data_IF_791075768781
#
_entry.id   IF_791075768781
#
_cell.length_a   1.000
_cell.length_b   1.000
_cell.length_c   1.000
_cell.angle_alpha   90.00
_cell.angle_beta   90.00
_cell.angle_gamma   90.00
#
_symmetry.space_group_name_H-M   'P 1'
#
loop_
_entity.id
_entity.type
_entity.pdbx_description
1 polymer ?
#
# COMPACT_ATOMS: atom_id res chain seq x y z
N UNK A 1 -6.70 -3.47 -11.39
CA UNK A 1 -5.35 -4.50 -10.49
C UNK A 1 -5.82 -5.72 -11.01
N UNK A 2 -4.85 -6.70 -11.00
CA UNK A 2 -5.52 -8.32 -10.90
C UNK A 2 -6.34 -8.10 -9.35
N UNK A 3 -7.38 -8.69 -9.01
CA UNK A 3 -7.86 -9.15 -7.44
C UNK A 3 -6.80 -10.30 -7.27
N UNK A 4 -6.37 -9.81 -5.85
CA UNK A 4 -6.10 -10.84 -4.93
C UNK A 4 -4.47 -11.24 -4.96
N UNK A 5 -3.70 -10.14 -6.08
CA UNK A 5 -2.23 -10.59 -6.22
C UNK A 5 -1.74 -9.17 -5.16
N UNK A 6 -0.47 -9.78 -5.03
CA UNK A 6 0.38 -8.80 -4.57
C UNK A 6 1.40 -7.79 -5.70
N UNK A 7 0.09 -6.57 -5.61
CA UNK A 7 1.83 -5.51 -6.44
C UNK A 7 2.57 -4.73 -6.01
N UNK A 8 3.74 -5.07 -6.19
CA UNK A 8 5.23 -4.16 -5.48
C UNK A 8 5.26 -2.86 -6.46
N UNK A 9 5.31 -1.72 -5.65
CA UNK A 9 5.22 -0.44 -6.04
C UNK A 9 6.61 -0.30 -7.23
N UNK A 10 6.27 0.28 -8.05
CA UNK A 10 7.56 0.60 -9.45
C UNK A 10 8.45 1.40 -9.16
N UNK A 11 7.93 2.26 -7.84
CA UNK A 11 9.66 3.14 -6.96
C UNK A 11 10.28 2.17 -6.68
N UNK A 12 10.44 0.79 -6.01
CA UNK A 12 10.71 -0.06 -5.60
C UNK A 12 12.00 -0.85 -6.15
N UNK A 13 13.24 0.45 -5.89
CA UNK A 13 14.69 -0.14 -6.60
C UNK A 13 15.78 -0.81 -5.49
N UNK A 14 16.37 -1.54 -5.77
CA UNK A 14 17.49 -1.99 -5.47
C UNK A 14 17.43 -1.58 -3.69
N UNK A 15 17.43 -0.56 -3.50
CA UNK A 15 17.74 -0.21 -2.10
C UNK A 15 16.59 0.02 -1.00
N UNK A 16 15.99 -1.13 -1.60
CA UNK A 16 15.00 -1.86 -0.24
C UNK A 16 13.89 -0.98 0.49
N UNK A 17 13.37 -0.05 0.11
CA UNK A 17 12.51 0.56 0.35
C UNK A 17 11.32 0.13 -0.65
N UNK A 18 10.78 -0.96 -0.62
CA UNK A 18 9.82 -1.47 -1.42
C UNK A 18 8.68 -1.89 -0.62
N UNK A 19 7.73 -1.44 -1.05
CA UNK A 19 5.99 -1.81 -0.30
C UNK A 19 5.19 -2.47 -1.23
N UNK A 20 4.11 -3.49 -0.60
CA UNK A 20 3.73 -4.18 -1.50
C UNK A 20 1.98 -3.71 -1.59
N UNK A 21 0.80 -3.77 -2.34
CA UNK A 21 -0.12 -3.61 -2.02
C UNK A 21 -1.00 -4.76 -2.71
N UNK A 22 -1.84 -5.31 -1.80
CA UNK A 22 -3.05 -6.56 -2.66
C UNK A 22 -4.67 -5.63 -2.19
N UNK A 23 -5.40 -5.93 -2.99
CA UNK A 23 -7.05 -5.47 -3.44
C UNK A 23 -7.26 -6.93 -3.31
N UNK A 24 -8.54 -7.34 -2.40
CA UNK A 24 -9.07 -8.18 -2.58
C UNK A 24 -10.37 -8.23 -2.34
N UNK A 25 -10.51 -6.78 -2.54
CA UNK A 25 -12.19 -6.61 -3.31
C UNK A 25 -12.64 -6.07 -2.18
N UNK A 26 -13.40 -6.38 -0.97
CA UNK A 26 -13.35 -6.32 0.27
C UNK A 26 -12.44 -5.57 1.43
N UNK A 27 -10.96 -5.25 0.95
CA UNK A 27 -9.99 -4.71 1.92
C UNK A 27 -8.87 -4.72 0.84
N UNK A 28 -7.93 -3.54 0.81
CA UNK A 28 -6.41 -3.61 0.80
C UNK A 28 -5.28 -3.64 1.91
N UNK A 29 -4.94 -4.70 1.85
CA UNK A 29 -3.51 -4.63 2.61
C UNK A 29 -2.20 -4.22 1.69
N UNK A 30 -1.60 -3.62 3.01
CA UNK A 30 -0.40 -3.22 2.60
C UNK A 30 0.93 -3.74 3.58
N UNK A 31 2.11 -3.83 2.89
CA UNK A 31 2.82 -4.92 3.44
C UNK A 31 4.55 -4.32 3.20
N UNK A 32 5.67 -4.33 3.74
CA UNK A 32 6.75 -4.47 3.54
C UNK A 32 7.01 -5.89 2.30
N UNK A 33 7.96 -5.40 1.65
CA UNK A 33 8.33 -6.62 0.48
C UNK A 33 9.01 -7.17 1.10
N UNK A 34 10.06 -6.39 2.04
CA UNK A 34 11.22 -7.09 2.20
C UNK A 34 10.88 -8.54 3.95
N UNK A 35 9.61 -7.99 4.52
CA UNK A 35 9.35 -8.70 5.72
C UNK A 35 7.72 -9.40 5.19
N UNK A 36 7.56 -10.29 3.94
CA UNK A 36 6.49 -10.70 3.79
C UNK A 36 5.67 -11.40 4.98
N UNK A 37 5.79 -11.90 5.92
CA UNK A 37 5.42 -12.60 6.90
C UNK A 37 5.29 -11.79 8.22
N UNK A 38 5.45 -10.89 7.99
CA UNK A 38 5.74 -9.65 9.17
C UNK A 38 4.54 -9.05 9.54
N UNK A 39 3.66 -8.15 9.88
CA UNK A 39 2.91 -7.10 10.11
C UNK A 39 2.24 -7.07 9.23
N UNK A 40 0.76 -6.49 8.47
CA UNK A 40 0.76 -5.86 7.20
C UNK A 40 -0.73 -4.82 8.05
N UNK A 41 -0.73 -3.50 6.95
CA UNK A 41 -2.15 -2.77 7.28
C UNK A 41 -3.07 -3.28 6.81
N UNK A 42 -4.18 -3.38 6.94
CA UNK A 42 -5.72 -3.59 6.58
C UNK A 42 -6.26 -2.61 6.21
N UNK A 43 -7.02 -1.78 5.20
CA UNK A 43 -8.14 -0.51 4.84
C UNK A 43 -9.19 -1.07 4.48
N UNK A 44 -10.09 -0.90 4.94
CA UNK A 44 -11.11 -0.77 3.97
C UNK A 44 -11.38 -0.22 2.46
N UNK A 45 -12.01 -0.65 1.83
CA UNK A 45 -11.91 -0.06 -0.03
C UNK A 45 -12.05 1.63 0.18
N UNK A 46 -12.89 2.06 1.12
CA UNK A 46 -13.39 3.64 1.72
C UNK A 46 -12.62 4.43 2.39
N UNK A 47 -11.59 3.84 3.35
CA UNK A 47 -10.68 4.43 3.87
C UNK A 47 -9.19 4.15 3.07
N UNK A 48 -9.06 3.75 1.88
CA UNK A 48 -8.12 3.49 1.38
C UNK A 48 -8.15 4.18 0.34
N UNK A 49 -9.02 4.78 -0.43
CA UNK A 49 -9.83 5.83 -1.28
C UNK A 49 -9.38 7.26 -0.43
N UNK A 50 -9.98 7.46 0.43
CA UNK A 50 -9.54 8.43 1.30
C UNK A 50 -7.84 8.86 1.78
N UNK A 51 -7.26 7.70 1.88
CA UNK A 51 -5.63 7.80 2.33
C UNK A 51 -5.40 7.75 1.47
N UNK A 52 -5.27 7.85 -0.23
CA UNK A 52 -4.71 8.10 -1.47
C UNK A 52 -5.08 9.47 -1.58
N UNK A 53 -6.23 10.05 -1.59
CA UNK A 53 -6.57 11.42 -1.69
C UNK A 53 -6.13 12.40 -0.39
N UNK A 54 -6.04 12.31 -0.02
CA UNK A 54 -5.25 12.82 1.12
C UNK A 54 -3.65 12.75 1.30
N UNK A 55 -2.80 12.07 0.82
CA UNK A 55 -1.72 11.62 -0.14
C UNK A 55 -1.19 12.83 -0.91
N UNK A 56 -2.10 12.74 -1.95
CA UNK A 56 -2.24 13.83 -2.99
C UNK A 56 -2.36 14.84 -2.85
N UNK A 57 -3.06 15.02 -1.78
CA UNK A 57 -3.55 16.47 -1.21
C UNK A 57 -1.93 17.19 -0.66
N UNK A 58 -1.51 16.67 -0.41
CA UNK A 58 -0.35 16.70 0.46
C UNK A 58 -0.57 16.64 2.00
N UNK A 59 -1.65 16.06 2.55
CA UNK A 59 -2.01 16.09 3.67
C UNK A 59 -1.36 15.37 5.24
N UNK A 60 -0.09 14.75 4.54
CA UNK A 60 0.89 13.63 4.83
C UNK A 60 2.42 14.43 4.90
N UNK A 61 2.43 15.48 4.28
CA UNK A 61 3.92 15.83 4.05
C UNK A 61 4.59 16.73 5.25
N UNK A 62 5.33 15.83 5.70
CA UNK A 62 6.48 16.64 6.91
C UNK A 62 6.78 17.94 6.79
N UNK A 63 6.23 18.70 7.72
CA UNK A 63 7.14 19.86 7.80
C UNK A 63 8.61 19.82 7.91
#
# INVERSE_FOLDING_TARGET
>A
MERNVWLKSSRSGSNGQCTEVRDRGDAIDVRDSKNPTGPMLTFTPADWAAFVEGVKAGEFDLR
#
